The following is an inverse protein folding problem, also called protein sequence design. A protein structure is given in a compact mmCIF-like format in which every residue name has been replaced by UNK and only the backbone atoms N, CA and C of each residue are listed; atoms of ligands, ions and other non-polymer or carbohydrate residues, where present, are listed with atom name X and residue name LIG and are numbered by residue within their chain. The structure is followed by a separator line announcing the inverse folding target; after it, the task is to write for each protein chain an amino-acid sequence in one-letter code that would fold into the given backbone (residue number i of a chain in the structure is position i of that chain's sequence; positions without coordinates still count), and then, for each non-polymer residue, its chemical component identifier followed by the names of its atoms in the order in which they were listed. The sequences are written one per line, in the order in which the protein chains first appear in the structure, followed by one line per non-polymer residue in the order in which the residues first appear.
data_IF_710723298103
#
_entry.id   IF_710723298103
#
_cell.length_a   1.000
_cell.length_b   1.000
_cell.length_c   1.000
_cell.angle_alpha   90.00
_cell.angle_beta   90.00
_cell.angle_gamma   90.00
#
_symmetry.space_group_name_H-M   'P 1'
#
loop_
_entity.id
_entity.type
_entity.pdbx_description
1 polymer ?
#
# COMPACT_ATOMS: atom_id res chain seq x y z
N UNK A 1 1.81 39.63 5.46
CA UNK A 1 0.66 39.76 5.67
C UNK A 1 -0.16 39.72 4.52
N UNK A 2 -0.95 38.60 4.05
CA UNK A 2 -1.59 39.07 2.64
C UNK A 2 -2.76 39.52 2.59
N UNK A 3 -2.63 41.34 2.31
CA UNK A 3 -3.60 42.06 1.92
C UNK A 3 -4.56 40.83 1.33
N UNK A 4 -5.59 40.60 2.03
CA UNK A 4 -6.92 39.68 1.67
C UNK A 4 -7.61 40.16 0.56
N UNK A 5 -8.01 39.56 -0.96
CA UNK A 5 -8.69 39.54 -1.51
C UNK A 5 -10.67 40.14 -0.96
N UNK A 6 -10.68 40.49 0.00
CA UNK A 6 -11.68 41.02 1.00
C UNK A 6 -11.42 42.29 0.87
N UNK A 7 -10.10 42.62 1.77
CA UNK A 7 -9.62 43.86 1.92
C UNK A 7 -9.36 44.93 0.29
N UNK A 8 -8.94 44.36 -0.48
CA UNK A 8 -9.04 44.96 -2.18
C UNK A 8 -10.36 44.91 -2.54
N UNK A 9 -11.28 44.15 -2.48
CA UNK A 9 -12.62 44.33 -2.64
C UNK A 9 -13.54 45.46 -2.04
N UNK A 10 -13.30 45.64 -0.26
CA UNK A 10 -13.59 46.48 -0.01
C UNK A 10 -12.79 48.26 -0.55
N UNK A 11 -11.89 48.20 -0.58
CA UNK A 11 -11.37 49.13 -1.04
C UNK A 11 -11.89 50.02 -2.36
N UNK A 12 -11.27 48.95 -3.48
CA UNK A 12 -12.35 49.57 -4.74
C UNK A 12 -13.63 50.11 -4.86
N UNK A 13 -14.77 49.33 -3.58
CA UNK A 13 -15.81 50.01 -3.68
C UNK A 13 -15.36 51.24 -2.82
N UNK A 14 -14.67 51.72 -1.76
CA UNK A 14 -15.24 52.72 -1.27
C UNK A 14 -14.57 53.92 -2.20
N UNK A 15 -13.41 53.32 -2.95
CA UNK A 15 -12.89 54.14 -4.16
C UNK A 15 -13.80 54.60 -5.22
N UNK A 16 -15.29 53.42 -5.72
CA UNK A 16 -16.00 54.05 -6.57
C UNK A 16 -17.03 55.05 -6.36
N UNK A 17 -17.24 54.78 -5.21
CA UNK A 17 -17.98 55.82 -4.64
C UNK A 17 -17.61 57.33 -4.21
N UNK A 18 -16.63 57.65 -4.30
CA UNK A 18 -15.25 59.05 -3.56
C UNK A 18 -14.68 59.17 -5.23
N UNK A 19 -15.04 58.54 -6.19
CA UNK A 19 -14.28 59.26 -7.15
C UNK A 19 -14.51 58.97 -8.76
N UNK A 20 -15.54 58.08 -8.49
CA UNK A 20 -16.03 57.34 -9.60
C UNK A 20 -15.63 56.22 -10.08
N UNK A 21 -16.28 55.12 -10.82
CA UNK A 21 -15.65 53.77 -11.27
C UNK A 21 -14.78 53.73 -12.40
N UNK A 22 -14.32 54.78 -12.93
CA UNK A 22 -13.12 54.60 -14.12
C UNK A 22 -12.21 54.90 -13.12
N UNK A 23 -12.22 55.91 -12.22
CA UNK A 23 -10.89 56.79 -11.49
C UNK A 23 -10.46 55.24 -10.33
N UNK A 24 -11.61 54.53 -9.89
CA UNK A 24 -11.52 53.97 -9.03
C UNK A 24 -10.85 52.58 -9.63
N UNK A 25 -11.13 52.16 -10.80
CA UNK A 25 -10.20 51.49 -11.78
C UNK A 25 -8.90 51.15 -11.75
N UNK A 26 -8.81 52.57 -12.79
CA UNK A 26 -7.20 52.92 -12.76
C UNK A 26 -6.42 52.65 -11.54
N UNK A 27 -6.98 53.59 -10.77
CA UNK A 27 -6.39 53.13 -9.31
C UNK A 27 -5.94 51.80 -8.67
N UNK A 28 -6.88 50.98 -8.85
CA UNK A 28 -6.66 49.76 -8.41
C UNK A 28 -5.71 48.91 -9.26
N UNK A 29 -5.99 49.49 -10.52
CA UNK A 29 -4.45 48.47 -11.70
C UNK A 29 -3.54 48.94 -11.41
N UNK A 30 -2.98 50.12 -10.46
CA UNK A 30 -1.96 50.93 -9.94
C UNK A 30 -1.54 50.32 -9.20
N UNK A 31 -2.24 49.96 -8.18
CA UNK A 31 -1.46 49.40 -6.83
C UNK A 31 -1.17 47.58 -6.92
N UNK A 32 -0.01 47.30 -6.83
CA UNK A 32 0.75 46.35 -6.71
C UNK A 32 -0.45 45.02 -6.58
N UNK A 33 -0.73 44.61 -7.41
CA UNK A 33 -1.29 42.88 -7.32
C UNK A 33 -0.33 42.04 -6.67
N UNK A 34 -0.93 41.30 -5.49
CA UNK A 34 -0.21 40.55 -5.12
C UNK A 34 0.76 39.55 -5.57
N UNK A 35 1.99 39.85 -4.68
CA UNK A 35 3.51 39.07 -5.64
C UNK A 35 3.21 37.88 -5.82
N UNK A 36 3.10 38.04 -7.40
CA UNK A 36 3.02 36.71 -8.70
C UNK A 36 3.81 35.56 -7.92
N UNK A 37 5.23 35.91 -7.33
CA UNK A 37 6.02 34.77 -6.35
C UNK A 37 5.40 34.23 -5.25
N UNK A 38 4.22 34.76 -5.03
CA UNK A 38 3.87 34.08 -3.81
C UNK A 38 3.01 33.28 -4.18
N UNK A 39 2.43 32.84 -5.51
CA UNK A 39 1.43 32.48 -5.98
C UNK A 39 2.14 30.80 -6.69
N UNK A 40 1.68 30.07 -6.23
CA UNK A 40 1.66 28.23 -6.97
C UNK A 40 1.13 28.91 -8.51
N UNK A 41 2.47 28.43 -9.20
CA UNK A 41 2.46 28.46 -10.69
C UNK A 41 1.46 26.99 -10.69
N UNK A 42 0.99 26.83 -12.59
CA UNK A 42 0.83 25.53 -12.83
C UNK A 42 1.96 24.92 -13.23
N UNK A 43 3.09 25.15 -13.43
CA UNK A 43 4.35 24.25 -13.44
C UNK A 43 4.83 23.72 -12.18
N UNK A 44 4.35 24.62 -10.98
CA UNK A 44 4.49 24.11 -9.91
C UNK A 44 3.60 22.84 -9.43
N UNK A 45 2.76 23.02 -10.00
CA UNK A 45 1.13 21.97 -9.36
C UNK A 45 2.00 20.46 -10.24
N UNK A 46 2.12 20.97 -11.49
CA UNK A 46 2.67 19.75 -12.36
C UNK A 46 3.71 19.07 -12.16
N UNK A 47 4.88 19.72 -11.35
CA UNK A 47 5.92 19.35 -10.76
C UNK A 47 5.71 18.39 -9.52
N UNK A 48 4.91 18.92 -9.05
CA UNK A 48 4.04 18.45 -7.66
C UNK A 48 3.19 16.86 -8.16
N UNK A 49 2.45 16.92 -8.78
CA UNK A 49 1.85 15.63 -9.77
C UNK A 49 2.75 14.85 -10.00
N UNK A 50 4.04 14.97 -10.84
CA UNK A 50 4.75 13.93 -11.08
C UNK A 50 5.50 13.39 -10.20
N UNK A 51 5.69 14.45 -8.81
CA UNK A 51 6.59 13.78 -8.25
C UNK A 51 5.45 12.88 -7.15
N UNK A 52 4.38 13.32 -7.00
CA UNK A 52 3.42 11.79 -6.26
C UNK A 52 3.25 10.66 -6.93
N UNK A 53 3.32 11.15 -8.24
CA UNK A 53 3.00 9.88 -9.13
C UNK A 53 4.44 8.88 -8.99
N UNK A 54 5.61 9.38 -8.84
CA UNK A 54 6.84 8.76 -8.79
C UNK A 54 6.88 8.28 -7.65
N UNK A 55 6.16 8.74 -6.61
CA UNK A 55 6.16 8.25 -5.25
C UNK A 55 5.42 7.00 -4.91
N UNK A 56 4.04 7.47 -5.49
CA UNK A 56 3.08 6.11 -5.74
C UNK A 56 3.60 5.55 -6.53
N UNK A 57 3.93 5.17 -7.53
CA UNK A 57 4.67 3.73 -8.85
C UNK A 57 5.73 3.32 -7.45
N UNK A 58 6.52 4.21 -6.85
CA UNK A 58 7.61 3.29 -6.19
C UNK A 58 6.90 2.94 -4.94
N UNK A 59 5.90 3.28 -4.43
CA UNK A 59 5.44 2.48 -3.44
C UNK A 59 4.54 1.38 -3.52
N UNK A 60 3.96 1.31 -4.50
CA UNK A 60 3.12 0.21 -5.72
C UNK A 60 4.63 -1.19 -5.61
N UNK A 61 5.48 -0.53 -6.30
CA UNK A 61 6.46 -1.40 -6.67
C UNK A 61 7.16 -1.90 -5.16
N UNK A 62 7.30 -1.78 -3.73
CA UNK A 62 7.28 -1.84 -2.95
C UNK A 62 6.74 -2.78 -2.12
N UNK A 63 5.52 -2.61 -2.50
CA UNK A 63 3.87 -3.26 -1.65
C UNK A 63 4.34 -4.63 -2.79
N UNK A 64 4.21 -4.58 -4.17
CA UNK A 64 4.01 -5.99 -4.68
C UNK A 64 5.24 -6.66 -3.88
N UNK A 65 6.88 -6.20 -4.19
CA UNK A 65 7.94 -7.15 -3.99
C UNK A 65 8.00 -7.59 -2.31
N UNK A 66 6.99 -6.85 -1.22
CA UNK A 66 6.82 -7.33 0.00
C UNK A 66 6.01 -8.18 -0.05
N UNK A 67 5.11 -8.39 -0.80
CA UNK A 67 3.97 -9.43 -0.89
C UNK A 67 4.31 -10.76 -1.91
N UNK A 68 4.61 -10.67 -2.55
CA UNK A 68 5.59 -11.73 -3.40
C UNK A 68 6.42 -12.73 -2.33
N UNK A 69 7.40 -11.69 -1.60
CA UNK A 69 8.57 -12.23 -0.44
C UNK A 69 7.52 -12.48 1.04
N UNK A 70 6.65 -12.25 1.05
CA UNK A 70 5.60 -12.87 1.87
C UNK A 70 5.05 -14.07 1.88
N UNK A 71 4.33 -14.08 0.36
CA UNK A 71 3.74 -15.39 -0.38
C UNK A 71 4.76 -16.51 -0.58
N UNK A 72 5.99 -16.24 -0.66
CA UNK A 72 7.21 -17.11 -1.00
C UNK A 72 7.65 -17.73 0.20
N UNK A 73 7.38 -17.03 1.41
CA UNK A 73 7.72 -16.94 2.78
C UNK A 73 6.58 -18.60 3.44
N UNK A 74 5.43 -17.95 3.28
CA UNK A 74 4.15 -18.68 3.62
C UNK A 74 3.98 -19.66 2.72
N UNK A 75 4.56 -19.78 1.63
CA UNK A 75 4.62 -21.41 1.01
C UNK A 75 5.78 -22.48 0.94
N UNK A 76 6.97 -21.60 1.52
CA UNK A 76 7.79 -22.45 2.33
C UNK A 76 7.91 -23.35 3.65
N UNK A 77 7.40 -21.95 4.29
CA UNK A 77 6.67 -22.27 5.72
C UNK A 77 6.18 -23.70 5.63
N UNK A 78 4.97 -23.59 5.06
CA UNK A 78 3.87 -24.41 4.87
C UNK A 78 4.61 -26.16 3.64
N UNK A 79 4.98 -25.76 2.93
CA UNK A 79 5.79 -26.67 2.25
C UNK A 79 6.58 -27.54 3.65
N UNK A 80 7.59 -26.40 4.41
CA UNK A 80 7.97 -27.13 5.02
C UNK A 80 7.34 -27.86 6.41
N UNK A 81 6.15 -27.31 6.64
CA UNK A 81 5.43 -27.99 8.36
C UNK A 81 5.12 -29.44 8.00
N UNK A 82 4.43 -29.21 6.04
CA UNK A 82 3.74 -30.38 5.67
C UNK A 82 4.72 -31.50 5.61
N UNK A 83 6.25 -31.31 4.94
CA UNK A 83 7.33 -32.39 5.33
C UNK A 83 7.38 -32.72 6.03
N UNK A 84 7.59 -32.49 7.65
CA UNK A 84 8.09 -32.28 8.59
C UNK A 84 6.57 -33.47 8.85
N UNK A 85 5.55 -33.50 9.45
CA UNK A 85 4.31 -33.94 9.28
C UNK A 85 4.01 -34.77 8.89
N UNK A 86 3.99 -34.89 7.48
CA UNK A 86 4.05 -36.48 5.92
C UNK A 86 5.57 -37.43 7.19
N UNK A 87 6.57 -36.58 6.93
CA UNK A 87 7.75 -37.93 7.81
C UNK A 87 7.51 -38.37 8.51
N UNK A 88 7.31 -37.47 9.56
CA UNK A 88 6.92 -38.11 10.77
C UNK A 88 5.83 -39.45 11.30
N UNK A 89 4.85 -38.93 10.29
CA UNK A 89 3.25 -39.54 9.93
C UNK A 89 3.77 -40.89 9.48
N UNK A 90 5.05 -41.22 8.44
CA UNK A 90 5.14 -41.59 7.73
C UNK A 90 5.81 -43.18 8.25
N UNK A 91 6.82 -42.49 9.06
CA UNK A 91 7.74 -43.82 9.99
C UNK A 91 7.07 -43.93 10.96
N UNK A 92 5.68 -43.83 11.61
CA UNK A 92 5.18 -44.33 12.23
C UNK A 92 4.25 -45.67 11.75
N UNK A 93 3.85 -44.88 11.18
CA UNK A 93 2.76 -45.79 10.20
C UNK A 93 3.53 -46.96 9.43
N UNK A 94 4.43 -46.88 8.89
CA UNK A 94 5.60 -48.33 8.07
C UNK A 94 5.56 -49.66 9.15
N UNK A 95 6.24 -48.43 10.88
CA UNK A 95 6.57 -49.45 11.46
C UNK A 95 5.12 -49.89 12.33
N UNK A 96 4.42 -49.61 12.31
CA UNK A 96 3.03 -50.01 13.33
C UNK A 96 2.13 -50.64 12.10
N UNK A 97 2.33 -50.49 10.35
CA UNK A 97 1.49 -51.26 9.74
C UNK A 97 2.22 -52.62 9.26
N UNK A 98 3.95 -52.46 9.18
CA UNK A 98 4.70 -53.94 9.36
C UNK A 98 4.52 -54.23 10.49
N UNK A 99 4.78 -54.13 11.56
CA UNK A 99 4.61 -54.84 12.83
C UNK A 99 3.21 -55.88 13.11
N UNK A 100 1.97 -55.00 12.48
CA UNK A 100 0.70 -55.77 12.50
C UNK A 100 0.84 -56.88 11.43
N UNK A 101 1.29 -56.76 10.49
CA UNK A 101 1.39 -57.80 9.19
C UNK A 101 1.95 -58.84 9.43
N UNK A 102 3.17 -58.57 10.24
CA UNK A 102 4.48 -59.69 10.98
C UNK A 102 3.50 -60.63 12.51
N UNK A 103 2.10 -59.35 12.90
CA UNK A 103 2.08 -60.15 14.42
C UNK A 103 0.75 -61.16 13.63
N UNK A 104 -0.09 -60.36 12.81
CA UNK A 104 -1.65 -61.59 11.62
C UNK A 104 -1.11 -62.65 11.27
N UNK A 105 0.21 -62.60 10.52
CA UNK A 105 0.79 -64.10 10.34
C UNK A 105 1.45 -64.76 10.77
N UNK A 106 2.03 -63.87 12.21
CA UNK A 106 2.18 -65.44 13.02
C UNK A 106 1.31 -65.78 13.61
N UNK A 107 0.37 -65.52 14.29
CA UNK A 107 -0.56 -65.88 14.23
C UNK A 107 -1.54 -66.92 13.22
N UNK A 108 -1.79 -66.65 12.71
CA UNK A 108 -2.30 -67.63 11.24
C UNK A 108 -1.32 -69.01 11.52
N UNK A 109 -0.21 -68.30 11.58
CA UNK A 109 0.87 -69.84 11.52
C UNK A 109 0.63 -70.69 12.39
N UNK A 110 0.63 -70.23 13.66
CA UNK A 110 0.60 -70.77 15.06
C UNK A 110 -0.70 -71.84 15.09
N UNK A 111 -2.08 -70.73 14.39
CA UNK A 111 -3.12 -71.33 14.31
C UNK A 111 -3.09 -73.08 13.45
N UNK A 112 -2.67 -72.78 12.38
CA UNK A 112 -2.71 -73.86 11.56
C UNK A 112 -1.36 -74.92 12.09
N UNK A 113 -0.27 -74.55 12.95
CA UNK A 113 0.06 -75.67 13.87
C UNK A 113 -0.79 -76.68 14.54
N UNK A 114 -1.68 -76.23 15.49
CA UNK A 114 -2.52 -76.36 16.56
C UNK A 114 -3.58 -77.24 16.13
N UNK A 115 -4.19 -76.86 14.96
CA UNK A 115 -5.24 -77.64 13.88
C UNK A 115 -4.53 -78.63 13.55
#
# INVERSE_FOLDING_TARGET
MAVDERERRGLHTALVGALGEEAADTLMAQLPAVPRDDLATKADLEALEQRMDARFEALEQRMDARFEAMEYRLLAAFRGELNAAVTSQTRTMIFTTTGAVVSLGGLALALARFA
#
